data_IF_833781526193
#
_entry.id   IF_833781526193
#
_cell.length_a   1.000
_cell.length_b   1.000
_cell.length_c   1.000
_cell.angle_alpha   90.00
_cell.angle_beta   90.00
_cell.angle_gamma   90.00
#
_symmetry.space_group_name_H-M   'P 1'
#
loop_
_entity.id
_entity.type
_entity.pdbx_description
1 polymer ?
#
# COMPACT_ATOMS: atom_id res chain seq x y z
N UNK A 1 27.77 -57.90 -9.45
CA UNK A 1 28.22 -57.99 -8.11
C UNK A 1 28.93 -56.80 -7.77
N UNK A 2 28.34 -55.64 -7.44
CA UNK A 2 28.81 -54.17 -6.66
C UNK A 2 28.36 -53.81 -5.41
N UNK A 3 28.24 -54.11 -4.07
CA UNK A 3 27.42 -53.53 -2.88
C UNK A 3 27.60 -52.01 -2.73
N UNK A 4 27.03 -51.51 -2.74
CA UNK A 4 27.21 -50.03 -2.55
C UNK A 4 26.43 -49.42 -0.92
N UNK A 5 27.51 -49.65 0.07
CA UNK A 5 26.58 -49.09 1.12
C UNK A 5 26.45 -47.74 1.47
N UNK A 6 25.12 -47.84 2.18
CA UNK A 6 24.44 -46.31 2.51
C UNK A 6 24.77 -45.85 3.43
N UNK A 7 25.74 -44.95 4.09
CA UNK A 7 25.42 -43.72 4.98
C UNK A 7 25.17 -43.10 5.78
N UNK A 8 23.83 -43.23 6.35
CA UNK A 8 23.34 -42.34 6.67
C UNK A 8 23.63 -41.15 7.89
N UNK A 9 23.78 -40.05 7.62
CA UNK A 9 24.21 -38.69 8.35
C UNK A 9 22.56 -38.23 8.81
N UNK A 10 22.67 -38.27 10.13
CA UNK A 10 21.90 -38.04 10.67
C UNK A 10 22.13 -36.48 10.95
N UNK A 11 22.13 -35.54 11.15
CA UNK A 11 22.49 -34.46 11.78
C UNK A 11 21.42 -33.44 12.23
N UNK A 12 20.81 -33.56 13.75
CA UNK A 12 20.09 -32.94 14.25
C UNK A 12 20.68 -31.48 14.69
N UNK A 13 19.73 -30.48 14.52
CA UNK A 13 20.23 -29.18 14.96
C UNK A 13 18.97 -28.29 14.89
N UNK A 14 18.31 -28.61 16.47
CA UNK A 14 17.25 -27.75 16.71
C UNK A 14 17.74 -26.56 17.32
N UNK A 15 16.93 -25.53 16.30
CA UNK A 15 17.40 -23.63 16.75
C UNK A 15 15.90 -23.44 16.89
N UNK A 16 15.26 -23.52 18.48
CA UNK A 16 14.25 -22.52 18.50
C UNK A 16 14.50 -21.00 19.29
N UNK A 17 13.71 -20.46 18.02
CA UNK A 17 14.39 -19.14 18.30
C UNK A 17 12.60 -18.65 18.59
N UNK A 18 12.01 -18.80 19.94
CA UNK A 18 10.31 -18.35 20.25
C UNK A 18 10.75 -16.83 20.04
N UNK A 19 10.48 -16.14 19.34
CA UNK A 19 9.63 -14.94 18.93
C UNK A 19 8.28 -14.86 19.48
N UNK A 20 7.64 -14.30 20.40
CA UNK A 20 6.27 -13.90 20.28
C UNK A 20 6.31 -12.45 19.94
N UNK A 21 5.76 -12.44 18.39
CA UNK A 21 5.02 -11.63 18.03
C UNK A 21 3.60 -11.93 18.21
N UNK A 22 2.69 -11.09 18.75
CA UNK A 22 1.55 -10.78 18.70
C UNK A 22 0.90 -10.64 17.34
N UNK A 23 0.12 -11.34 16.82
CA UNK A 23 -0.55 -11.43 15.57
C UNK A 23 -1.70 -10.36 16.28
N UNK A 24 -1.66 -8.97 15.45
CA UNK A 24 -3.19 -8.51 15.09
C UNK A 24 -3.81 -9.30 13.93
N UNK A 25 -4.85 -10.22 13.93
CA UNK A 25 -5.36 -10.77 13.11
C UNK A 25 -6.76 -9.95 12.57
N UNK A 26 -6.38 -8.93 11.75
CA UNK A 26 -7.71 -8.61 10.84
C UNK A 26 -9.02 -9.69 10.19
N UNK A 27 -9.24 -10.14 10.59
CA UNK A 27 -10.43 -11.20 10.08
C UNK A 27 -11.32 -10.34 8.92
N UNK A 28 -11.36 -10.07 7.62
CA UNK A 28 -12.10 -10.18 7.01
C UNK A 28 -11.71 -11.07 5.38
N UNK A 29 -12.90 -11.79 4.93
CA UNK A 29 -12.61 -12.12 3.70
C UNK A 29 -11.91 -11.34 2.67
N UNK A 30 -10.16 -11.27 2.40
CA UNK A 30 -9.86 -10.57 1.98
C UNK A 30 -8.20 -10.98 2.43
N UNK A 31 -7.40 -11.61 1.23
CA UNK A 31 -6.11 -11.70 1.82
C UNK A 31 -5.79 -10.96 2.36
N UNK A 32 -5.11 -11.27 3.63
CA UNK A 32 -4.30 -10.97 4.89
C UNK A 32 -2.80 -9.86 4.22
N UNK A 33 -3.47 -8.42 4.20
CA UNK A 33 -2.29 -7.62 3.72
C UNK A 33 -1.35 -7.99 4.88
N UNK A 34 -0.08 -8.62 4.92
CA UNK A 34 0.76 -8.52 5.88
C UNK A 34 1.31 -7.41 6.18
N UNK A 35 1.06 -7.06 7.18
CA UNK A 35 1.80 -5.53 8.05
C UNK A 35 3.38 -5.61 8.16
N UNK A 36 4.25 -5.66 7.25
CA UNK A 36 5.58 -5.87 7.41
C UNK A 36 5.96 -5.13 8.31
N UNK A 37 6.43 -5.25 10.14
CA UNK A 37 6.41 -4.94 10.95
C UNK A 37 8.28 -4.40 10.46
N UNK A 38 8.72 -3.44 10.49
CA UNK A 38 10.43 -2.99 9.93
C UNK A 38 10.51 -3.07 11.67
N UNK A 39 12.05 -3.97 11.72
CA UNK A 39 12.53 -3.66 13.07
C UNK A 39 13.20 -2.87 13.20
N UNK A 40 12.84 -1.68 13.66
CA UNK A 40 12.96 0.14 14.69
C UNK A 40 11.97 0.15 15.59
N UNK A 41 12.62 -0.05 17.05
CA UNK A 41 12.24 0.95 18.45
C UNK A 41 11.64 1.90 18.30
N UNK A 42 10.67 2.47 17.61
CA UNK A 42 10.54 3.88 16.94
C UNK A 42 8.85 3.67 17.10
N UNK A 43 8.21 4.61 17.70
CA UNK A 43 6.90 5.12 17.31
C UNK A 43 6.77 4.61 15.92
N UNK A 44 5.63 4.12 15.05
CA UNK A 44 5.11 4.36 14.09
C UNK A 44 3.79 4.95 13.85
N UNK A 45 3.45 5.75 12.83
CA UNK A 45 1.98 6.17 12.27
C UNK A 45 1.75 4.95 11.23
N UNK A 46 0.43 4.69 11.16
CA UNK A 46 -0.13 4.10 10.28
C UNK A 46 -1.40 4.72 9.73
N UNK A 47 -1.17 4.94 8.04
CA UNK A 47 -2.43 5.55 7.55
C UNK A 47 -3.05 4.66 6.52
N UNK A 48 -4.13 4.60 6.62
CA UNK A 48 -4.88 3.80 5.49
C UNK A 48 -5.65 4.45 4.61
N UNK A 49 -5.86 4.36 3.23
CA UNK A 49 -6.97 5.28 2.76
C UNK A 49 -7.12 3.91 1.59
N UNK A 50 -8.58 4.16 1.51
CA UNK A 50 -9.63 3.27 0.45
C UNK A 50 -10.38 4.19 -0.67
N UNK A 51 -10.64 3.76 -1.62
CA UNK A 51 -11.69 4.42 -2.08
C UNK A 51 -11.33 3.85 -3.89
N UNK A 52 -12.99 4.00 -4.33
CA UNK A 52 -13.01 3.90 -5.85
C UNK A 52 -12.89 4.98 -6.66
N UNK A 53 -12.17 4.99 -7.42
CA UNK A 53 -12.03 5.98 -8.55
C UNK A 53 -12.18 5.85 -10.25
N UNK A 54 -12.74 6.29 -11.14
CA UNK A 54 -13.12 6.09 -12.39
C UNK A 54 -11.94 6.46 -12.85
N UNK A 55 -11.67 4.62 -14.46
CA UNK A 55 -10.76 5.30 -14.93
C UNK A 55 -10.85 6.28 -16.19
N UNK A 56 -10.18 6.31 -17.16
CA UNK A 56 -10.07 7.28 -18.64
C UNK A 56 -11.01 7.02 -19.21
N UNK A 57 -11.60 5.12 -19.12
CA UNK A 57 -11.94 4.61 -20.52
C UNK A 57 -13.51 4.70 -20.49
N UNK A 58 -13.64 5.17 -21.78
CA UNK A 58 -15.19 5.08 -21.69
C UNK A 58 -16.33 3.96 -21.66
N UNK A 59 -15.79 3.18 -21.21
CA UNK A 59 -16.24 2.03 -20.99
C UNK A 59 -17.09 2.13 -19.13
N UNK A 60 -16.81 2.63 -18.66
CA UNK A 60 -17.34 3.35 -17.35
C UNK A 60 -16.50 2.28 -16.29
N UNK A 61 -15.51 1.99 -16.72
CA UNK A 61 -14.86 0.98 -15.62
C UNK A 61 -14.11 1.89 -14.18
N UNK A 62 -14.07 1.04 -13.64
CA UNK A 62 -13.64 2.13 -12.16
C UNK A 62 -12.06 0.99 -11.48
N UNK A 63 -11.43 1.71 -10.66
CA UNK A 63 -10.20 1.19 -10.07
C UNK A 63 -10.08 1.48 -8.36
N UNK A 64 -10.12 0.42 -7.38
CA UNK A 64 -10.70 0.24 -6.43
C UNK A 64 -9.01 0.20 -5.81
N UNK A 65 -8.76 1.52 -4.72
CA UNK A 65 -7.55 1.39 -4.23
C UNK A 65 -7.46 1.51 -2.73
N UNK A 66 -6.65 0.09 -1.98
CA UNK A 66 -6.07 0.48 -0.88
C UNK A 66 -4.89 1.26 -0.67
N UNK A 67 -4.92 2.05 -0.04
CA UNK A 67 -3.17 2.55 0.12
C UNK A 67 -2.99 2.41 1.67
N UNK A 68 -2.12 1.48 2.00
CA UNK A 68 -1.21 1.81 3.36
C UNK A 68 -0.28 2.15 3.53
N UNK A 69 0.30 3.31 4.62
CA UNK A 69 1.47 4.73 4.41
C UNK A 69 1.59 3.93 5.85
N UNK A 70 2.85 3.66 5.90
CA UNK A 70 4.21 3.74 7.34
C UNK A 70 5.03 4.61 7.46
N UNK A 71 5.25 5.41 8.68
CA UNK A 71 6.23 6.48 8.73
C UNK A 71 6.73 6.25 10.40
N UNK A 72 8.02 7.00 10.62
CA UNK A 72 8.25 7.03 12.13
C UNK A 72 7.73 8.30 12.26
N UNK A 73 7.09 8.75 13.79
CA UNK A 73 6.64 9.81 14.32
C UNK A 73 7.40 11.11 13.88
N UNK A 74 8.68 11.14 13.81
CA UNK A 74 9.42 11.95 13.91
C UNK A 74 10.01 12.03 12.15
N UNK A 75 9.14 11.46 11.31
CA UNK A 75 9.78 10.91 9.56
C UNK A 75 8.51 12.20 8.69
N UNK A 76 9.24 12.87 7.93
CA UNK A 76 8.64 13.46 6.96
C UNK A 76 7.83 12.13 5.56
N UNK A 77 9.17 11.30 5.68
CA UNK A 77 8.68 10.14 4.93
C UNK A 77 8.66 9.27 5.49
N UNK A 78 8.15 8.03 4.95
CA UNK A 78 8.15 6.56 4.98
C UNK A 78 7.85 5.78 3.74
N UNK A 79 7.46 4.48 3.70
CA UNK A 79 7.23 3.63 3.31
C UNK A 79 5.53 3.67 2.98
N UNK A 80 5.24 2.82 1.87
CA UNK A 80 3.66 2.62 1.57
C UNK A 80 3.67 1.10 0.54
N UNK A 81 2.45 0.46 0.64
CA UNK A 81 1.88 -0.73 0.54
C UNK A 81 0.28 -0.57 -0.47
N UNK A 82 0.59 -0.66 -1.85
CA UNK A 82 -0.79 -0.22 -2.21
C UNK A 82 -1.47 -1.74 -3.12
N UNK A 83 -2.65 -1.60 -2.59
CA UNK A 83 -3.46 -2.44 -3.88
C UNK A 83 -4.07 -2.05 -4.61
N UNK A 84 -4.03 -2.37 -6.08
CA UNK A 84 -5.41 -1.48 -6.86
C UNK A 84 -6.07 -3.07 -7.47
N UNK A 85 -7.25 -2.87 -7.55
CA UNK A 85 -8.21 -4.03 -7.97
C UNK A 85 -9.06 -3.20 -9.46
N UNK A 86 -8.95 -3.28 -10.80
CA UNK A 86 -9.76 -2.72 -11.58
C UNK A 86 -11.19 -3.65 -11.54
N UNK A 87 -12.15 -2.82 -11.52
CA UNK A 87 -13.63 -3.29 -11.63
C UNK A 87 -14.39 -2.74 -12.83
N UNK A 88 -14.47 -3.98 -13.58
CA UNK A 88 -15.27 -3.50 -14.75
C UNK A 88 -17.00 -2.75 -14.75
N UNK A 89 -17.02 -2.54 -15.78
CA UNK A 89 -18.54 -1.44 -15.83
C UNK A 89 -19.65 -2.43 -15.43
N UNK A 90 -19.41 -3.53 -15.26
CA UNK A 90 -20.60 -4.79 -14.34
C UNK A 90 -20.28 -5.18 -13.46
N UNK A 91 -19.49 -4.49 -12.74
CA UNK A 91 -19.30 -4.70 -11.23
C UNK A 91 -18.33 -5.65 -11.02
N UNK A 92 -17.58 -6.56 -12.27
CA UNK A 92 -16.98 -7.78 -11.65
C UNK A 92 -15.33 -7.33 -11.61
N UNK A 93 -14.44 -7.80 -10.10
CA UNK A 93 -13.27 -7.46 -10.31
C UNK A 93 -12.61 -7.83 -11.10
N UNK A 94 -12.18 -7.33 -11.38
CA UNK A 94 -10.64 -7.73 -12.44
C UNK A 94 -9.10 -8.03 -11.74
N UNK A 95 -8.22 -7.89 -13.00
CA UNK A 95 -6.80 -7.52 -12.80
C UNK A 95 -6.52 -6.57 -10.76
N UNK A 96 -5.88 -7.67 -10.13
CA UNK A 96 -4.91 -7.15 -8.91
C UNK A 96 -4.12 -6.98 -9.00
N UNK A 97 -3.56 -5.43 -9.11
CA UNK A 97 -1.76 -5.08 -8.93
C UNK A 97 -1.49 -4.83 -7.32
N UNK A 98 -0.23 -5.25 -7.02
CA UNK A 98 0.18 -4.54 -5.65
C UNK A 98 1.49 -4.01 -6.15
N UNK A 99 1.42 -2.81 -5.09
CA UNK A 99 2.63 -1.82 -5.51
C UNK A 99 3.33 -1.75 -3.77
N UNK A 100 4.52 -2.06 -3.95
CA UNK A 100 5.27 -1.69 -2.40
C UNK A 100 6.60 -0.44 -2.99
N UNK A 101 6.48 0.68 -2.15
CA UNK A 101 7.86 1.53 -1.98
C UNK A 101 8.19 2.56 -1.06
N UNK A 102 8.51 4.15 -1.63
CA UNK A 102 8.72 5.26 -0.34
C UNK A 102 7.65 6.15 -0.65
N UNK A 103 7.09 6.22 0.24
CA UNK A 103 6.41 7.33 0.29
C UNK A 103 7.43 8.65 0.42
N UNK A 104 7.38 9.75 -0.04
CA UNK A 104 7.83 11.32 0.16
C UNK A 104 6.69 11.92 0.14
N UNK A 105 7.43 13.18 1.10
CA UNK A 105 6.29 14.16 1.45
C UNK A 105 6.85 15.14 0.46
N UNK A 106 5.87 16.02 -0.45
CA UNK A 106 6.25 17.04 -1.30
C UNK A 106 5.25 18.00 -1.15
N UNK A 107 5.75 19.54 -1.14
CA UNK A 107 4.86 20.71 -1.07
C UNK A 107 4.43 21.14 -2.20
N UNK A 108 3.37 21.36 -2.52
CA UNK A 108 2.41 22.10 -3.46
C UNK A 108 1.81 21.45 -4.46
N UNK A 109 1.04 21.83 -5.12
CA UNK A 109 0.37 21.34 -6.45
C UNK A 109 0.15 22.50 -7.46
N UNK A 110 0.42 22.31 -8.71
CA UNK A 110 0.69 23.65 -9.92
C UNK A 110 -0.56 24.78 -9.38
N UNK A 111 -1.77 24.07 -8.78
CA UNK A 111 -2.97 24.98 -8.23
C UNK A 111 -2.86 25.70 -6.97
N UNK A 112 -1.92 24.62 -5.77
CA UNK A 112 -1.91 24.99 -4.39
C UNK A 112 -0.58 24.66 -4.13
N UNK A 113 0.19 25.96 -3.75
CA UNK A 113 1.64 25.58 -3.47
C UNK A 113 1.91 25.53 -2.39
N UNK A 114 0.92 25.78 -1.37
CA UNK A 114 0.81 25.17 0.18
C UNK A 114 0.45 24.04 0.32
N UNK A 115 -0.10 23.37 -0.41
CA UNK A 115 -0.64 21.92 -0.30
C UNK A 115 0.07 20.93 -0.21
N UNK A 116 -0.17 19.68 0.88
CA UNK A 116 0.25 18.54 1.48
C UNK A 116 0.44 17.54 0.33
N UNK A 117 1.44 17.02 -0.70
CA UNK A 117 0.96 16.18 -1.41
C UNK A 117 2.29 14.92 -0.99
N UNK A 118 1.78 13.30 -0.81
CA UNK A 118 3.10 12.00 -0.91
C UNK A 118 3.31 11.34 -2.13
N UNK A 119 3.91 11.44 -2.50
CA UNK A 119 4.61 11.06 -3.55
C UNK A 119 5.04 9.62 -3.36
N UNK A 120 4.47 8.21 -4.02
CA UNK A 120 4.48 7.32 -3.78
C UNK A 120 5.59 6.56 -4.84
N UNK A 121 6.62 6.34 -4.68
CA UNK A 121 7.67 5.78 -5.38
C UNK A 121 7.47 4.36 -5.20
N UNK A 122 7.09 3.38 -6.34
CA UNK A 122 7.46 2.07 -6.48
C UNK A 122 8.72 1.95 -6.29
N UNK A 123 9.31 0.82 -5.66
CA UNK A 123 10.52 0.06 -5.65
C UNK A 123 11.24 -0.60 -6.77
N UNK A 124 10.24 -1.05 -7.31
CA UNK A 124 10.57 -1.76 -8.69
C UNK A 124 9.57 -1.73 -9.31
N UNK A 125 9.88 -2.38 -10.78
CA UNK A 125 9.11 -2.69 -11.42
C UNK A 125 8.18 -1.62 -12.92
N UNK A 126 7.08 -2.33 -13.46
CA UNK A 126 6.59 -0.92 -14.52
C UNK A 126 5.30 0.03 -13.42
N UNK A 127 5.52 -0.51 -12.38
CA UNK A 127 4.30 0.69 -11.74
C UNK A 127 4.83 1.92 -11.60
N UNK A 128 3.65 2.82 -12.19
CA UNK A 128 4.03 4.43 -12.08
C UNK A 128 3.83 4.88 -10.37
N UNK A 129 4.61 6.08 -10.43
CA UNK A 129 4.70 6.72 -9.30
C UNK A 129 3.16 6.90 -9.07
N UNK A 130 2.24 7.21 -7.85
CA UNK A 130 1.17 7.76 -7.38
C UNK A 130 1.35 9.36 -6.62
N UNK A 131 0.32 10.11 -6.98
CA UNK A 131 0.95 11.82 -6.36
C UNK A 131 -0.45 11.65 -5.34
N UNK A 132 -0.84 11.58 -4.57
CA UNK A 132 -1.61 11.95 -3.35
C UNK A 132 -1.57 12.84 -2.28
N UNK A 133 -2.85 14.23 -3.23
CA UNK A 133 -2.69 15.36 -2.22
C UNK A 133 -3.36 15.19 -0.99
N UNK A 134 -3.04 15.64 -0.34
CA UNK A 134 -3.68 15.50 1.61
C UNK A 134 -4.72 16.40 1.50
N UNK A 135 -5.71 16.26 1.41
CA UNK A 135 -7.17 17.14 1.14
C UNK A 135 -7.38 17.72 2.75
N UNK A 136 -7.56 16.08 3.75
CA UNK A 136 -7.77 16.50 5.36
C UNK A 136 -7.18 15.62 5.70
N UNK A 137 -6.71 15.09 7.08
CA UNK A 137 -6.64 14.06 7.79
C UNK A 137 -6.89 12.87 7.59
N UNK A 138 -8.11 13.05 7.02
CA UNK A 138 -9.11 11.78 6.91
C UNK A 138 -9.30 11.38 5.05
N UNK A 139 -8.57 12.49 4.43
CA UNK A 139 -9.01 12.64 2.99
C UNK A 139 -7.42 12.45 2.16
N UNK A 140 -7.50 12.32 0.79
CA UNK A 140 -6.49 12.05 0.30
C UNK A 140 -7.09 12.46 -1.61
N UNK A 141 -6.52 13.01 -2.50
CA UNK A 141 -7.01 12.72 -4.29
C UNK A 141 -5.80 12.36 -4.60
N UNK A 142 -6.11 11.36 -5.34
CA UNK A 142 -5.50 10.97 -6.48
C UNK A 142 -4.78 12.03 -7.57
N UNK A 143 -3.96 12.67 -7.64
CA UNK A 143 -3.29 13.51 -8.74
C UNK A 143 -2.92 12.71 -10.13
N UNK A 144 -2.57 13.62 -10.78
CA UNK A 144 -2.26 13.12 -12.30
C UNK A 144 -0.85 13.70 -12.01
N UNK A 145 0.09 12.66 -13.17
CA UNK A 145 1.51 12.30 -13.14
C UNK A 145 1.85 13.74 -12.95
N UNK A 146 1.31 15.22 -13.42
CA UNK A 146 2.14 16.22 -13.38
C UNK A 146 1.79 17.20 -12.06
N UNK A 147 1.09 16.44 -11.15
CA UNK A 147 0.07 17.01 -9.80
C UNK A 147 -0.53 17.99 -9.97
N UNK A 148 -1.52 18.06 -11.38
CA UNK A 148 -2.67 18.61 -11.55
C UNK A 148 -3.77 17.75 -10.46
N UNK A 149 -4.54 19.17 -9.92
CA UNK A 149 -6.01 18.21 -9.62
C UNK A 149 -6.87 17.68 -10.25
N UNK A 150 -7.92 17.00 -10.50
CA UNK A 150 -8.40 16.57 -11.31
C UNK A 150 -9.45 17.58 -11.41
N UNK A 151 -10.10 17.71 -12.62
CA UNK A 151 -11.58 18.29 -12.84
C UNK A 151 -12.67 18.27 -11.56
N UNK A 152 -13.20 17.10 -11.53
CA UNK A 152 -14.26 16.41 -10.37
C UNK A 152 -13.37 15.77 -9.43
N UNK A 153 -12.51 16.53 -8.00
CA UNK A 153 -11.70 15.64 -7.00
C UNK A 153 -12.59 14.77 -6.58
N UNK A 154 -14.07 15.24 -6.18
CA UNK A 154 -14.54 14.14 -5.22
C UNK A 154 -14.76 12.77 -5.82
N UNK A 155 -14.66 12.33 -7.45
CA UNK A 155 -14.03 11.15 -7.73
C UNK A 155 -13.08 10.46 -7.55
N UNK A 156 -12.21 11.09 -7.11
CA UNK A 156 -10.80 10.72 -6.53
C UNK A 156 -10.14 10.42 -5.32
N UNK A 157 -11.34 10.43 -4.49
CA UNK A 157 -11.07 10.85 -2.83
C UNK A 157 -10.83 9.43 -2.63
N UNK A 158 -9.59 9.00 -2.12
CA UNK A 158 -9.68 8.00 -0.64
C UNK A 158 -9.43 8.36 0.46
N UNK A 159 -10.61 7.42 1.30
CA UNK A 159 -10.84 7.95 2.54
C UNK A 159 -10.05 7.27 3.29
N UNK A 160 -9.77 7.46 4.81
CA UNK A 160 -8.92 6.66 5.79
C UNK A 160 -9.81 5.89 5.99
N UNK A 161 -9.48 4.77 6.00
CA UNK A 161 -10.25 3.33 6.95
C UNK A 161 -9.75 3.83 8.45
N UNK A 162 -10.84 3.90 9.21
CA UNK A 162 -10.90 3.90 10.67
C UNK A 162 -10.77 2.44 10.78
N UNK A 163 -9.57 1.86 11.68
CA UNK A 163 -9.54 0.64 12.66
C UNK A 163 -10.82 0.72 13.24
N UNK A 164 -11.65 0.10 13.20
CA UNK A 164 -12.64 -0.50 13.78
C UNK A 164 -11.89 -1.35 15.15
N UNK A 165 -11.96 -1.12 16.20
CA UNK A 165 -11.58 -0.93 17.63
C UNK A 165 -12.40 -2.16 17.94
#
# INVERSE_FOLDING_TARGET
MKKFVFTLFAVAALIACQSNNKQNQMTGEGEAVEIVGTDSTGLVDVFAYEGTVPTASEKKDSMDYLVIITQKIDSVNGVYQMTTTYITADGKSGKKINSKGKKLSHKGTKKDKAAKVYKLVPDSGSNQTVNLWVESDTTVVILDDQMNTPAKPEHYRLKSVKNKK
#
